data_IF_800534348421
#
_entry.id   IF_800534348421
#
_cell.length_a   1.000
_cell.length_b   1.000
_cell.length_c   1.000
_cell.angle_alpha   90.00
_cell.angle_beta   90.00
_cell.angle_gamma   90.00
#
_symmetry.space_group_name_H-M   'P 1'
#
loop_
_entity.id
_entity.type
_entity.pdbx_description
1 polymer ?
#
# COMPACT_ATOMS: atom_id res chain seq x y z
N UNK A 1 -24.45 -5.08 -8.64
CA UNK A 1 -23.18 -4.58 -8.03
C UNK A 1 -21.85 -4.85 -8.65
N UNK A 2 -20.58 -3.75 -8.50
CA UNK A 2 -19.40 -4.46 -8.86
C UNK A 2 -18.89 -3.51 -8.01
N UNK A 3 -17.61 -4.38 -7.46
CA UNK A 3 -16.83 -3.84 -6.60
C UNK A 3 -15.08 -3.09 -7.51
N UNK A 4 -15.43 -2.05 -7.35
CA UNK A 4 -13.93 -1.24 -8.37
C UNK A 4 -12.81 -0.83 -7.49
N UNK A 5 -13.04 -1.10 -6.22
CA UNK A 5 -11.50 -1.11 -5.58
C UNK A 5 -11.96 0.06 -4.48
N UNK A 6 -11.13 0.57 -3.91
CA UNK A 6 -10.99 1.77 -2.68
C UNK A 6 -10.08 2.89 -2.93
N UNK A 7 -10.98 4.01 -2.31
CA UNK A 7 -10.04 5.16 -2.57
C UNK A 7 -9.28 5.42 -1.10
N UNK A 8 -8.20 6.21 -1.20
CA UNK A 8 -7.50 6.34 0.25
C UNK A 8 -7.77 8.05 -0.06
N UNK A 9 -8.11 8.49 1.06
CA UNK A 9 -7.76 10.09 1.06
C UNK A 9 -7.45 10.21 2.11
N UNK A 10 -6.08 11.08 1.51
CA UNK A 10 -4.97 11.28 2.23
C UNK A 10 -4.80 13.23 2.52
N UNK A 11 -4.16 13.72 3.49
CA UNK A 11 -3.26 15.32 3.54
C UNK A 11 -2.15 15.39 2.89
N UNK A 12 -1.70 14.52 2.16
CA UNK A 12 -0.39 14.57 1.78
C UNK A 12 -0.58 13.83 0.53
N UNK A 13 -1.33 13.81 -0.99
CA UNK A 13 -1.33 12.77 -1.70
C UNK A 13 0.45 12.93 -2.50
N UNK A 14 0.85 13.86 -2.64
CA UNK A 14 2.41 13.46 -3.26
C UNK A 14 2.78 12.12 -2.36
N UNK A 15 3.41 12.55 -1.41
CA UNK A 15 3.85 11.42 -0.35
C UNK A 15 2.88 9.91 -0.56
N UNK A 16 1.64 9.61 -0.44
CA UNK A 16 1.06 8.52 -0.35
C UNK A 16 0.97 8.25 -1.96
N UNK A 17 0.89 8.63 -2.76
CA UNK A 17 0.85 8.64 -4.65
C UNK A 17 2.60 8.14 -4.84
N UNK A 18 3.96 8.65 -4.33
CA UNK A 18 4.86 7.94 -4.55
C UNK A 18 5.25 6.42 -3.87
N UNK A 19 4.51 6.38 -2.53
CA UNK A 19 4.81 4.75 -1.91
C UNK A 19 4.15 4.23 -2.98
N UNK A 20 2.69 4.35 -3.48
CA UNK A 20 1.83 3.61 -4.32
C UNK A 20 2.72 3.09 -5.22
N UNK A 21 3.23 4.21 -6.20
CA UNK A 21 3.82 4.12 -7.50
C UNK A 21 5.25 2.87 -7.08
N UNK A 22 5.76 2.97 -6.16
CA UNK A 22 7.13 1.96 -5.42
C UNK A 22 6.64 0.64 -5.40
N UNK A 23 5.59 0.78 -4.74
CA UNK A 23 4.86 -0.50 -4.30
C UNK A 23 4.08 -1.59 -5.20
N UNK A 24 3.60 -0.85 -5.98
CA UNK A 24 2.60 -1.73 -7.14
C UNK A 24 3.77 -1.52 -8.50
N UNK A 25 4.83 -0.48 -8.48
CA UNK A 25 5.30 -0.89 -9.56
C UNK A 25 4.90 -0.12 -11.00
N UNK A 26 3.93 1.01 -10.69
CA UNK A 26 3.29 1.73 -11.71
C UNK A 26 2.77 2.96 -11.73
N UNK A 27 2.50 3.77 -12.57
CA UNK A 27 2.54 4.91 -12.40
C UNK A 27 0.89 5.45 -12.47
N UNK A 28 0.40 5.97 -11.49
CA UNK A 28 -1.05 6.62 -11.71
C UNK A 28 -1.68 6.94 -12.83
N UNK A 29 -2.70 6.80 -12.86
CA UNK A 29 -3.93 7.18 -13.87
C UNK A 29 -4.60 8.57 -13.46
N UNK A 30 -3.79 10.01 -13.54
CA UNK A 30 -4.55 10.83 -13.27
C UNK A 30 -5.66 11.83 -13.64
N UNK A 31 -6.75 12.05 -12.87
CA UNK A 31 -7.40 13.03 -13.10
C UNK A 31 -8.34 13.79 -11.80
N UNK A 32 -7.69 15.50 -12.27
CA UNK A 32 -7.83 15.72 -11.31
C UNK A 32 -6.80 15.94 -10.05
N UNK A 33 -7.45 15.50 -8.49
CA UNK A 33 -6.91 15.59 -7.59
C UNK A 33 -6.69 13.85 -7.32
N UNK A 34 -7.18 13.10 -8.17
CA UNK A 34 -7.14 11.45 -8.06
C UNK A 34 -6.60 10.79 -8.91
N UNK A 35 -4.94 9.95 -8.19
CA UNK A 35 -4.58 9.12 -8.40
C UNK A 35 -4.58 7.35 -8.76
N UNK A 36 -5.20 7.33 -9.90
CA UNK A 36 -6.09 5.52 -9.95
C UNK A 36 -4.70 4.76 -10.31
N UNK A 37 -3.99 3.64 -9.07
CA UNK A 37 -3.67 2.58 -9.62
C UNK A 37 -4.21 1.76 -10.09
N UNK A 38 -5.23 1.35 -10.25
CA UNK A 38 -6.41 0.03 -10.61
C UNK A 38 -7.40 -0.22 -9.36
N UNK A 39 -7.43 -1.09 -9.04
CA UNK A 39 -8.03 -0.70 -7.51
C UNK A 39 -8.04 -0.07 -6.08
N UNK A 40 -6.65 0.89 -6.35
CA UNK A 40 -6.28 1.59 -5.44
C UNK A 40 -6.03 2.94 -5.99
N UNK A 41 -6.69 3.91 -5.40
CA UNK A 41 -6.39 5.45 -6.18
C UNK A 41 -6.71 6.25 -4.83
N UNK A 42 -5.92 7.16 -4.89
CA UNK A 42 -5.49 8.36 -3.96
C UNK A 42 -6.16 9.27 -3.94
N UNK A 43 -6.39 10.30 -3.34
CA UNK A 43 -7.42 11.12 -3.31
C UNK A 43 -7.08 12.45 -2.52
N UNK A 44 -6.60 13.49 -2.51
CA UNK A 44 -6.66 14.58 -1.55
C UNK A 44 -7.81 15.86 -1.72
N UNK A 45 -9.17 15.03 -0.76
CA UNK A 45 -10.32 16.24 -1.00
C UNK A 45 -9.91 17.74 -0.36
N UNK A 46 -9.11 18.00 0.43
CA UNK A 46 -9.00 18.89 1.19
C UNK A 46 -9.92 18.65 2.36
N UNK A 47 -8.82 19.40 3.61
CA UNK A 47 -9.51 18.95 5.04
C UNK A 47 -9.87 17.48 5.92
N UNK A 48 -8.46 16.83 5.01
CA UNK A 48 -8.57 15.55 5.73
C UNK A 48 -7.73 15.62 6.84
N UNK A 49 -8.18 15.17 8.05
CA UNK A 49 -7.27 15.08 9.26
C UNK A 49 -6.52 14.51 9.69
N UNK A 50 -5.57 14.24 10.71
CA UNK A 50 -4.78 13.36 11.01
C UNK A 50 -5.12 11.86 10.79
N UNK A 51 -4.42 10.70 9.97
CA UNK A 51 -5.09 9.48 9.74
C UNK A 51 -5.19 8.55 10.94
N UNK A 52 -6.43 7.58 11.33
CA UNK A 52 -6.63 7.28 12.18
C UNK A 52 -6.27 5.80 11.90
N UNK A 53 -6.18 4.96 13.51
CA UNK A 53 -5.94 3.45 13.08
C UNK A 53 -7.42 3.26 12.45
N UNK A 54 -7.17 2.13 11.53
CA UNK A 54 -7.95 1.06 10.88
C UNK A 54 -7.90 -0.24 11.25
N UNK A 55 -8.89 -1.02 11.23
CA UNK A 55 -8.91 -2.33 11.02
C UNK A 55 -9.58 -3.20 9.91
N UNK A 56 -9.20 -2.17 8.79
CA UNK A 56 -8.98 -2.53 7.46
C UNK A 56 -7.58 -2.69 6.66
N UNK A 57 -7.27 -3.71 6.22
CA UNK A 57 -5.93 -3.83 5.84
C UNK A 57 -6.39 -4.18 3.95
N UNK A 58 -5.28 -3.92 3.02
CA UNK A 58 -5.26 -4.61 1.75
C UNK A 58 -4.24 -5.66 1.85
N UNK A 59 -5.10 -6.21 0.47
CA UNK A 59 -4.22 -7.74 0.74
C UNK A 59 -3.37 -7.63 -0.50
N UNK A 60 -2.64 -8.41 -1.02
CA UNK A 60 -1.65 -8.61 -2.38
C UNK A 60 -0.92 -9.84 -2.20
N UNK A 61 -0.49 -10.29 -3.80
CA UNK A 61 -0.26 -11.41 -3.41
C UNK A 61 1.25 -10.53 -4.62
N UNK A 62 2.41 -11.94 -4.50
CA UNK A 62 3.25 -11.49 -5.37
C UNK A 62 4.38 -12.64 -5.66
N UNK A 63 4.92 -12.96 -6.78
CA UNK A 63 5.61 -14.67 -7.03
C UNK A 63 6.97 -14.82 -6.41
N UNK A 64 7.23 -13.18 -6.05
CA UNK A 64 8.88 -13.58 -5.21
C UNK A 64 8.42 -12.09 -3.68
N UNK A 65 7.86 -12.40 -2.72
CA UNK A 65 8.05 -11.74 -1.98
C UNK A 65 9.40 -11.66 -1.25
N UNK A 66 10.51 -12.27 -1.42
CA UNK A 66 11.95 -11.92 -0.84
C UNK A 66 12.53 -11.08 -1.65
N UNK A 67 12.23 -10.69 -2.73
CA UNK A 67 12.76 -10.13 -3.88
C UNK A 67 12.16 -8.36 -3.73
N UNK A 68 10.95 -8.83 -3.53
CA UNK A 68 9.96 -7.63 -3.63
C UNK A 68 10.43 -6.81 -1.93
N UNK A 69 10.61 -7.35 -0.68
CA UNK A 69 10.82 -7.05 0.34
C UNK A 69 12.36 -6.48 0.71
N UNK A 70 12.77 -7.04 0.19
CA UNK A 70 14.45 -6.23 -0.44
C UNK A 70 14.59 -4.81 -1.37
N UNK A 71 13.72 -5.21 -1.90
CA UNK A 71 13.33 -3.37 -3.39
C UNK A 71 13.05 -2.52 -2.13
N UNK A 72 11.45 -3.11 -1.63
CA UNK A 72 11.01 -2.01 -0.68
C UNK A 72 11.93 -1.37 0.50
N UNK A 73 12.66 -1.76 0.65
CA UNK A 73 13.76 -1.32 1.72
C UNK A 73 14.63 -0.67 1.46
N UNK A 74 15.16 -0.63 0.40
CA UNK A 74 16.01 0.07 -0.55
C UNK A 74 15.45 1.20 -1.31
N UNK A 75 14.21 1.17 -1.57
CA UNK A 75 13.36 2.03 -2.69
C UNK A 75 12.93 3.03 -1.81
N UNK A 76 12.45 2.93 -0.75
CA UNK A 76 11.60 3.63 0.64
C UNK A 76 12.39 3.48 1.76
N UNK A 77 13.38 4.39 2.15
CA UNK A 77 14.20 4.59 3.26
C UNK A 77 13.06 4.56 4.35
N UNK A 78 13.56 3.68 5.47
CA UNK A 78 12.35 4.08 6.91
C UNK A 78 10.71 3.69 6.68
N UNK A 79 10.88 2.34 5.54
CA UNK A 79 9.39 2.28 5.04
C UNK A 79 8.95 1.18 6.64
N UNK A 80 7.82 1.30 6.76
CA UNK A 80 7.04 0.76 8.02
C UNK A 80 6.92 -0.44 8.12
N UNK A 81 8.06 -1.60 8.23
CA UNK A 81 7.55 -2.63 8.36
C UNK A 81 7.40 -3.30 9.64
N UNK A 82 5.44 -4.02 9.64
CA UNK A 82 5.02 -4.78 10.49
C UNK A 82 5.38 -5.77 11.28
N UNK A 83 5.94 -6.72 10.14
CA UNK A 83 6.46 -8.00 10.30
C UNK A 83 7.36 -8.22 8.92
N UNK A 84 7.94 -8.83 8.98
CA UNK A 84 9.07 -9.28 7.45
C UNK A 84 8.53 -10.71 7.32
N UNK A 85 9.20 -11.07 6.25
CA UNK A 85 8.90 -12.07 5.36
C UNK A 85 8.99 -13.24 6.33
N UNK A 86 7.77 -13.82 6.60
CA UNK A 86 7.64 -15.04 7.60
C UNK A 86 6.74 -16.09 7.33
N UNK A 87 7.01 -17.43 7.72
CA UNK A 87 5.52 -18.25 7.10
C UNK A 87 4.79 -18.23 8.72
N UNK A 88 3.42 -18.23 8.37
CA UNK A 88 2.72 -17.96 9.35
C UNK A 88 2.23 -19.18 9.46
N UNK A 89 1.08 -19.35 10.78
CA UNK A 89 0.08 -20.87 11.53
C UNK A 89 -0.47 -21.27 10.11
N UNK A 90 -1.28 -21.11 9.51
CA UNK A 90 -1.90 -21.05 8.40
C UNK A 90 -1.32 -21.25 7.45
N UNK A 91 -0.01 -21.31 7.57
CA UNK A 91 0.80 -22.02 6.04
C UNK A 91 0.99 -20.54 5.12
N UNK A 92 0.95 -19.84 5.39
CA UNK A 92 1.14 -18.44 3.94
C UNK A 92 2.14 -17.70 4.59
N UNK A 93 3.06 -17.92 3.24
CA UNK A 93 4.50 -17.05 3.45
C UNK A 93 4.16 -15.49 3.51
N UNK A 94 4.44 -14.49 3.89
CA UNK A 94 3.74 -12.96 3.89
C UNK A 94 4.89 -11.95 5.33
N UNK A 95 5.10 -10.87 4.19
CA UNK A 95 5.30 -9.71 5.06
C UNK A 95 4.07 -8.88 5.00
N UNK A 96 4.23 -7.82 6.25
CA UNK A 96 3.32 -6.78 6.70
C UNK A 96 3.90 -5.78 6.63
N UNK A 97 3.44 -4.43 6.23
CA UNK A 97 3.86 -3.18 6.10
C UNK A 97 2.66 -2.00 6.35
N UNK A 98 2.88 -0.71 6.85
CA UNK A 98 2.35 0.16 6.25
C UNK A 98 2.79 1.16 5.59
N UNK A 99 1.43 1.79 4.89
CA UNK A 99 1.72 3.09 4.12
C UNK A 99 2.13 4.27 4.92
N UNK A 100 2.45 5.19 4.22
CA UNK A 100 3.26 7.00 5.14
C UNK A 100 1.90 7.19 5.69
N UNK A 101 0.24 6.76 5.35
CA UNK A 101 -0.53 7.17 6.58
C UNK A 101 -1.08 6.38 7.52
N UNK A 102 -0.40 4.88 7.90
CA UNK A 102 -0.26 3.62 8.27
C UNK A 102 -1.64 2.83 8.19
N UNK A 103 -1.71 2.94 6.82
CA UNK A 103 -2.86 1.57 6.18
C UNK A 103 -2.21 0.52 6.15
N UNK A 104 -2.75 -0.37 6.51
CA UNK A 104 -1.69 -1.78 7.09
C UNK A 104 -2.20 -2.30 5.14
N UNK A 105 -0.44 -2.96 5.13
CA UNK A 105 -0.78 -3.90 3.71
C UNK A 105 -0.43 -5.30 4.00
N UNK A 106 -0.65 -6.69 3.88
CA UNK A 106 -0.33 -7.63 3.75
C UNK A 106 0.36 -8.10 2.47
N UNK A 107 1.34 -8.74 2.08
CA UNK A 107 1.75 -9.48 0.89
C UNK A 107 2.22 -10.72 0.96
N UNK A 108 1.60 -11.85 0.56
CA UNK A 108 2.03 -13.11 0.64
C UNK A 108 2.39 -13.65 -1.18
N UNK A 109 3.05 -14.59 -0.46
CA UNK A 109 4.09 -15.18 -1.70
C UNK A 109 2.50 -16.30 -2.79
N UNK A 110 2.67 -15.93 -3.91
CA UNK A 110 1.68 -16.64 -4.75
C UNK A 110 1.97 -17.90 -5.10
#
# INVERSE_FOLDING_TARGET
>A
MKFHGICIETANAPRLVEFYRILLQKEPFIEGEHYGFGEVAVYNPGGVGEPEIKNVWQQYSDPDIDALYARLLKEIPGVDIIAPPERKPWGAYSFWLRDPDGNKIAVAQD
#
